data_IF_996016374980
#
_entry.id   IF_996016374980
#
_cell.length_a   1.000
_cell.length_b   1.000
_cell.length_c   1.000
_cell.angle_alpha   90.00
_cell.angle_beta   90.00
_cell.angle_gamma   90.00
#
_symmetry.space_group_name_H-M   'P 1'
#
loop_
_entity.id
_entity.type
_entity.pdbx_description
1 polymer ?
#
# COMPACT_ATOMS: atom_id res chain seq x y z
N UNK A 1 -2.87 -13.50 -29.92
CA UNK A 1 -1.21 -13.85 -30.04
C UNK A 1 -0.93 -13.88 -28.71
N UNK A 2 0.05 -14.92 -28.06
CA UNK A 2 0.61 -14.70 -26.66
C UNK A 2 1.69 -14.32 -26.98
N UNK A 3 1.81 -13.73 -25.37
CA UNK A 3 3.35 -13.10 -24.98
C UNK A 3 3.75 -14.17 -23.74
N UNK A 4 5.36 -14.20 -23.39
CA UNK A 4 5.45 -14.33 -22.24
C UNK A 4 6.56 -13.66 -21.89
N UNK A 5 6.12 -13.33 -20.21
CA UNK A 5 7.13 -12.34 -19.47
C UNK A 5 7.67 -13.06 -18.66
N UNK A 6 8.74 -12.98 -18.13
CA UNK A 6 9.76 -13.13 -16.47
C UNK A 6 10.36 -11.72 -16.24
N UNK A 7 10.07 -11.82 -15.24
CA UNK A 7 10.38 -10.58 -14.26
C UNK A 7 10.88 -9.40 -15.24
N UNK A 8 9.57 -8.93 -15.76
CA UNK A 8 8.76 -7.79 -16.44
C UNK A 8 9.70 -8.03 -17.72
N UNK A 9 10.56 -8.61 -18.45
CA UNK A 9 11.52 -8.94 -19.16
C UNK A 9 10.58 -9.94 -20.69
N UNK A 10 10.01 -9.77 -21.39
CA UNK A 10 9.21 -10.20 -22.71
C UNK A 10 10.31 -11.24 -23.41
N UNK A 11 9.81 -12.89 -23.43
CA UNK A 11 10.28 -13.86 -23.74
C UNK A 11 10.04 -13.96 -25.27
N UNK A 12 10.99 -13.13 -26.44
CA UNK A 12 10.56 -12.90 -27.42
C UNK A 12 11.50 -13.39 -28.31
N UNK A 13 12.71 -14.00 -27.91
CA UNK A 13 13.20 -15.03 -28.54
C UNK A 13 13.35 -16.41 -28.31
N UNK A 14 12.04 -17.25 -29.71
CA UNK A 14 11.94 -18.31 -29.44
C UNK A 14 13.26 -19.29 -29.63
N UNK A 15 14.21 -18.86 -29.60
CA UNK A 15 15.58 -19.72 -29.55
C UNK A 15 16.20 -19.75 -28.41
N UNK A 16 16.04 -19.07 -27.32
CA UNK A 16 16.77 -19.02 -25.97
C UNK A 16 16.10 -20.04 -25.11
N UNK A 17 16.66 -20.72 -24.51
CA UNK A 17 16.13 -21.67 -23.49
C UNK A 17 15.98 -20.58 -22.46
N UNK A 18 15.24 -21.10 -21.38
CA UNK A 18 14.52 -20.49 -20.20
C UNK A 18 16.25 -20.54 -18.86
N UNK A 19 16.94 -21.30 -19.17
CA UNK A 19 18.38 -20.85 -18.33
C UNK A 19 18.64 -19.53 -18.33
N UNK A 20 18.98 -20.06 -20.17
CA UNK A 20 19.11 -18.48 -20.70
C UNK A 20 18.72 -16.79 -20.59
N UNK A 21 17.49 -17.09 -20.03
CA UNK A 21 16.42 -16.40 -19.52
C UNK A 21 16.81 -16.23 -17.87
N UNK A 22 17.43 -17.00 -17.39
CA UNK A 22 17.93 -16.72 -15.89
C UNK A 22 16.67 -17.42 -15.19
N UNK A 23 15.51 -18.33 -16.24
CA UNK A 23 14.80 -19.07 -15.16
C UNK A 23 15.08 -20.25 -14.40
N UNK A 24 14.91 -19.89 -13.11
CA UNK A 24 15.60 -21.21 -11.96
C UNK A 24 13.90 -22.27 -11.79
N UNK A 25 14.39 -23.13 -11.04
CA UNK A 25 13.38 -24.13 -11.11
C UNK A 25 12.46 -23.93 -9.94
N UNK A 26 11.39 -23.79 -10.47
CA UNK A 26 9.88 -23.34 -9.34
C UNK A 26 9.73 -21.57 -9.56
N UNK A 27 10.43 -21.17 -10.86
CA UNK A 27 9.89 -19.80 -11.11
C UNK A 27 8.61 -19.75 -11.88
N UNK A 28 8.04 -18.40 -11.86
CA UNK A 28 6.85 -18.10 -12.54
C UNK A 28 6.81 -17.29 -13.86
N UNK A 29 6.71 -17.97 -14.94
CA UNK A 29 6.18 -17.14 -16.08
C UNK A 29 4.56 -16.43 -16.23
N UNK A 30 4.82 -15.17 -16.61
CA UNK A 30 3.57 -14.71 -17.02
C UNK A 30 3.22 -14.98 -18.17
N UNK A 31 1.91 -14.82 -18.84
CA UNK A 31 1.77 -15.30 -20.49
C UNK A 31 0.41 -14.42 -20.21
N UNK A 32 0.46 -13.21 -21.21
CA UNK A 32 -0.15 -11.91 -21.88
C UNK A 32 -1.15 -12.56 -22.92
N UNK A 33 -2.34 -13.37 -23.10
CA UNK A 33 -2.83 -13.21 -23.99
C UNK A 33 -3.46 -11.73 -24.71
N UNK A 34 -2.46 -11.81 -26.09
CA UNK A 34 -3.01 -10.66 -26.71
C UNK A 34 -4.79 -11.43 -27.62
N UNK A 35 -5.46 -10.88 -27.67
CA UNK A 35 -6.43 -10.66 -28.19
C UNK A 35 -6.45 -9.71 -29.12
N UNK A 36 -6.76 -9.55 -30.06
CA UNK A 36 -6.10 -9.21 -31.67
C UNK A 36 -7.95 -9.30 -31.73
N UNK A 37 -8.48 -7.91 -30.90
CA UNK A 37 -9.84 -7.84 -31.73
C UNK A 37 -9.39 -7.15 -32.92
N UNK A 38 -10.60 -7.43 -33.60
CA UNK A 38 -10.40 -7.04 -35.48
C UNK A 38 -11.42 -5.68 -35.29
N UNK A 39 -10.86 -4.77 -35.39
CA UNK A 39 -11.38 -3.64 -35.06
C UNK A 39 -13.17 -3.47 -35.77
N UNK A 40 -14.01 -4.02 -35.21
CA UNK A 40 -15.25 -3.85 -34.93
C UNK A 40 -16.03 -2.65 -35.04
N UNK A 41 -16.02 -2.00 -36.43
CA UNK A 41 -16.51 -0.46 -36.37
C UNK A 41 -18.01 -0.52 -35.76
N UNK A 42 -18.38 -0.19 -34.47
CA UNK A 42 -19.32 0.07 -34.22
C UNK A 42 -20.45 0.08 -34.85
N UNK A 43 -21.31 -1.02 -35.50
CA UNK A 43 -22.42 -0.78 -35.98
C UNK A 43 -23.70 0.44 -34.89
N UNK A 44 -23.61 1.16 -35.50
CA UNK A 44 -24.00 2.50 -34.74
C UNK A 44 -25.49 2.49 -35.24
N UNK A 45 -26.00 2.12 -36.14
CA UNK A 45 -27.25 1.83 -36.75
C UNK A 45 -28.06 1.04 -35.63
N UNK A 46 -27.38 -0.40 -35.70
CA UNK A 46 -27.70 -1.24 -34.43
C UNK A 46 -27.95 -0.73 -33.58
N UNK A 47 -27.01 -0.12 -33.06
CA UNK A 47 -26.87 0.92 -31.33
C UNK A 47 -28.15 1.49 -31.54
N UNK A 48 -28.47 2.15 -32.66
CA UNK A 48 -29.53 3.30 -32.77
C UNK A 48 -31.60 2.49 -32.77
N UNK A 49 -31.25 1.09 -33.63
CA UNK A 49 -32.25 0.38 -33.31
C UNK A 49 -32.78 -0.38 -31.95
N UNK A 50 -31.58 -0.56 -31.30
CA UNK A 50 -31.47 -1.24 -29.93
C UNK A 50 -32.20 -0.17 -29.25
N UNK A 51 -31.76 1.10 -28.92
CA UNK A 51 -32.36 2.31 -28.02
C UNK A 51 -33.76 2.45 -28.84
N UNK A 52 -33.99 2.61 -30.09
CA UNK A 52 -35.64 2.96 -30.15
C UNK A 52 -36.48 1.34 -30.14
N UNK A 53 -36.07 0.16 -29.82
CA UNK A 53 -36.31 -0.94 -29.57
C UNK A 53 -36.85 -1.18 -28.12
N UNK A 54 -35.98 -0.36 -27.10
CA UNK A 54 -35.88 -0.23 -25.67
C UNK A 54 -36.50 0.79 -25.14
N UNK A 55 -37.99 1.40 -24.74
CA UNK A 55 -38.48 1.78 -23.97
C UNK A 55 -37.76 3.03 -23.35
N UNK A 56 -37.33 1.65 -22.49
CA UNK A 56 -36.14 1.97 -21.04
C UNK A 56 -35.42 3.04 -21.25
N UNK A 57 -34.57 2.68 -21.87
CA UNK A 57 -33.11 2.68 -22.72
C UNK A 57 -33.31 4.32 -23.19
N UNK A 58 -34.36 3.96 -23.87
CA UNK A 58 -34.83 5.60 -24.78
C UNK A 58 -35.06 7.00 -23.81
N UNK A 59 -35.74 6.31 -22.75
CA UNK A 59 -36.16 6.97 -21.14
C UNK A 59 -35.04 7.67 -20.79
N UNK A 60 -34.38 6.63 -20.33
CA UNK A 60 -33.29 6.89 -19.72
C UNK A 60 -32.15 8.31 -20.61
N UNK A 61 -31.69 7.65 -21.70
CA UNK A 61 -31.30 8.71 -22.66
C UNK A 61 -32.37 9.96 -22.80
N UNK A 62 -33.41 10.01 -22.81
CA UNK A 62 -33.43 11.58 -22.59
C UNK A 62 -33.02 12.21 -21.19
N UNK A 63 -33.21 11.59 -20.54
CA UNK A 63 -32.80 12.38 -19.23
C UNK A 63 -31.94 12.63 -19.21
N UNK A 64 -30.57 11.81 -19.50
CA UNK A 64 -29.16 12.44 -18.94
C UNK A 64 -28.40 12.62 -20.87
N UNK A 65 -29.13 12.77 -22.13
CA UNK A 65 -28.43 13.47 -23.00
C UNK A 65 -30.11 13.63 -24.21
N UNK A 66 -30.60 14.37 -24.20
CA UNK A 66 -31.78 14.86 -24.65
C UNK A 66 -31.34 14.79 -26.04
N UNK A 67 -30.46 15.58 -26.67
CA UNK A 67 -29.93 15.51 -28.04
C UNK A 67 -29.72 14.75 -28.66
N UNK A 68 -28.85 13.42 -27.88
CA UNK A 68 -28.89 12.33 -28.30
C UNK A 68 -29.98 11.16 -28.74
N UNK A 69 -31.41 11.77 -27.15
CA UNK A 69 -32.29 10.65 -28.10
C UNK A 69 -33.09 11.48 -29.31
N UNK A 70 -33.26 12.90 -29.22
CA UNK A 70 -33.42 13.31 -30.42
C UNK A 70 -33.07 13.02 -32.10
N UNK A 71 -31.83 12.71 -31.55
CA UNK A 71 -31.17 12.43 -32.86
C UNK A 71 -31.21 10.78 -32.85
N UNK A 72 -31.56 10.02 -32.33
CA UNK A 72 -31.48 8.81 -32.55
C UNK A 72 -33.25 8.48 -32.82
N UNK A 73 -33.98 9.12 -33.08
CA UNK A 73 -35.39 9.43 -33.55
C UNK A 73 -35.48 9.99 -34.76
N UNK A 74 -34.83 10.97 -35.16
CA UNK A 74 -35.23 11.81 -36.32
C UNK A 74 -33.94 11.81 -36.95
N UNK A 75 -32.62 11.77 -36.76
CA UNK A 75 -31.52 11.99 -37.28
C UNK A 75 -30.47 10.99 -37.41
N UNK A 76 -30.75 9.46 -37.84
CA UNK A 76 -29.73 8.55 -37.84
C UNK A 76 -27.93 9.29 -38.26
N UNK A 77 -27.98 9.95 -39.23
CA UNK A 77 -26.45 10.57 -39.38
C UNK A 77 -25.72 11.16 -38.21
N UNK A 78 -26.55 12.19 -37.52
CA UNK A 78 -26.53 12.79 -36.35
C UNK A 78 -26.08 11.96 -34.95
N UNK A 79 -26.88 10.98 -34.82
CA UNK A 79 -26.80 9.90 -33.98
C UNK A 79 -25.44 9.29 -33.62
N UNK A 80 -24.85 8.72 -35.34
CA UNK A 80 -23.76 7.79 -35.41
C UNK A 80 -22.59 9.14 -34.98
N UNK A 81 -22.57 10.42 -35.60
CA UNK A 81 -21.73 11.16 -35.20
C UNK A 81 -21.46 11.28 -33.78
N UNK A 82 -22.75 11.83 -33.05
CA UNK A 82 -22.56 11.41 -31.40
C UNK A 82 -21.80 10.56 -30.86
N UNK A 83 -22.24 9.39 -31.08
CA UNK A 83 -21.80 8.32 -30.86
C UNK A 83 -20.63 7.83 -30.69
N UNK A 84 -20.04 8.20 -31.69
CA UNK A 84 -18.28 7.71 -32.30
C UNK A 84 -17.96 9.32 -31.62
N UNK A 85 -18.29 10.37 -31.24
CA UNK A 85 -17.84 11.50 -30.53
C UNK A 85 -17.25 10.98 -28.79
N UNK A 86 -18.67 10.37 -28.54
CA UNK A 86 -18.94 9.87 -27.00
C UNK A 86 -17.48 8.81 -26.93
N UNK A 87 -17.58 7.62 -27.61
CA UNK A 87 -16.64 6.62 -27.49
C UNK A 87 -15.21 7.02 -28.10
N UNK A 88 -14.64 7.98 -28.99
CA UNK A 88 -13.65 8.61 -28.88
C UNK A 88 -13.09 9.19 -27.59
N UNK A 89 -14.54 10.08 -27.08
CA UNK A 89 -13.49 10.66 -26.07
C UNK A 89 -13.87 9.86 -24.76
N UNK A 90 -13.96 8.58 -24.79
CA UNK A 90 -14.05 7.49 -23.26
C UNK A 90 -12.89 6.75 -23.43
N UNK A 91 -12.80 6.75 -24.93
CA UNK A 91 -11.61 5.91 -25.23
C UNK A 91 -9.95 6.54 -24.54
N UNK A 92 -10.06 7.63 -25.02
CA UNK A 92 -9.15 8.81 -24.67
C UNK A 92 -8.92 8.99 -22.83
N UNK A 93 -9.94 8.73 -22.53
CA UNK A 93 -10.04 9.62 -20.83
C UNK A 93 -9.35 7.87 -20.50
N UNK A 94 -9.89 6.92 -20.83
CA UNK A 94 -9.58 5.58 -20.06
C UNK A 94 -7.53 5.74 -20.31
N UNK A 95 -7.45 5.74 -21.63
CA UNK A 95 -6.01 5.66 -22.39
C UNK A 95 -5.34 6.40 -21.09
N UNK A 96 -5.67 7.92 -21.14
CA UNK A 96 -4.97 8.89 -19.88
C UNK A 96 -5.14 7.88 -18.41
N UNK A 97 -6.05 7.20 -18.32
CA UNK A 97 -6.68 6.88 -16.83
C UNK A 97 -5.91 5.45 -16.48
N UNK A 98 -5.48 5.30 -17.57
CA UNK A 98 -4.38 3.85 -17.81
C UNK A 98 -3.00 4.23 -17.80
N UNK A 99 -2.15 5.48 -18.21
CA UNK A 99 -1.19 5.81 -18.32
C UNK A 99 -0.42 6.26 -16.93
N UNK A 100 -1.72 7.43 -16.42
CA UNK A 100 -1.64 7.49 -14.67
C UNK A 100 -1.50 6.41 -13.89
N UNK A 101 -2.64 5.50 -14.01
CA UNK A 101 -2.37 4.26 -13.19
C UNK A 101 -1.22 3.19 -13.22
N UNK A 102 -0.44 3.36 -14.86
CA UNK A 102 0.90 2.89 -15.02
C UNK A 102 1.45 4.13 -13.98
N UNK A 103 1.88 5.39 -14.69
CA UNK A 103 2.92 6.00 -13.59
C UNK A 103 2.68 5.78 -11.80
N UNK A 104 1.73 5.38 -11.30
CA UNK A 104 1.72 5.26 -10.44
C UNK A 104 1.78 4.09 -9.46
N UNK A 105 1.55 2.91 -10.02
CA UNK A 105 2.17 1.58 -10.16
C UNK A 105 3.36 1.00 -10.50
N UNK A 106 4.48 2.33 -10.04
CA UNK A 106 6.11 1.53 -9.89
C UNK A 106 6.23 0.85 -9.24
N UNK A 107 6.22 -0.90 -9.02
CA UNK A 107 5.98 -1.17 -7.43
C UNK A 107 7.62 -1.17 -7.05
N UNK A 108 8.46 -0.67 -7.96
CA UNK A 108 10.05 -0.65 -7.57
C UNK A 108 10.36 0.94 -7.69
N UNK A 109 9.22 1.70 -7.40
CA UNK A 109 9.18 3.08 -6.73
C UNK A 109 10.25 3.49 -5.23
N UNK A 110 11.61 3.73 -5.60
CA UNK A 110 12.30 4.04 -4.68
C UNK A 110 12.21 4.92 -3.56
N UNK A 111 10.95 5.89 -3.98
CA UNK A 111 10.37 6.79 -3.15
C UNK A 111 9.38 5.95 -2.24
N UNK A 112 8.68 5.46 -2.68
CA UNK A 112 7.71 4.84 -2.29
C UNK A 112 8.30 3.63 -1.19
N UNK A 113 9.18 3.04 -1.39
CA UNK A 113 10.03 1.80 -0.61
C UNK A 113 10.56 2.67 0.51
N UNK A 114 10.81 3.72 0.56
CA UNK A 114 11.49 4.68 1.65
C UNK A 114 11.16 5.39 2.47
N UNK A 115 9.62 5.60 1.97
CA UNK A 115 8.82 6.50 2.79
C UNK A 115 8.17 5.07 3.65
N UNK A 116 7.66 3.54 3.57
CA UNK A 116 7.71 2.69 3.45
C UNK A 116 8.84 2.11 4.98
N UNK A 117 9.65 2.51 4.53
CA UNK A 117 11.16 2.41 5.74
C UNK A 117 11.25 3.15 6.63
N UNK A 118 10.73 4.43 6.09
CA UNK A 118 10.85 5.21 7.02
C UNK A 118 9.58 5.86 8.00
N UNK A 119 8.73 4.96 8.08
CA UNK A 119 7.10 4.69 8.77
C UNK A 119 7.79 3.90 9.23
N UNK A 120 8.06 2.52 9.13
CA UNK A 120 8.63 1.51 9.57
C UNK A 120 9.77 1.82 10.72
N UNK A 121 10.28 2.38 10.52
CA UNK A 121 11.71 2.86 11.59
C UNK A 121 10.60 4.00 12.90
N UNK A 122 10.13 4.88 12.58
CA UNK A 122 9.31 5.63 13.41
C UNK A 122 8.81 5.31 14.05
N UNK A 123 8.16 3.90 13.51
CA UNK A 123 7.12 2.83 14.44
C UNK A 123 8.09 2.16 15.36
N UNK A 124 8.93 1.67 14.71
CA UNK A 124 10.12 1.02 16.15
C UNK A 124 10.13 1.84 17.10
N UNK A 125 10.26 3.50 16.63
CA UNK A 125 11.74 4.00 17.58
C UNK A 125 10.40 4.76 18.88
N UNK A 126 9.34 4.62 18.49
CA UNK A 126 7.95 4.79 19.42
C UNK A 126 7.43 4.03 20.13
N UNK A 127 7.67 3.14 19.76
CA UNK A 127 7.25 1.63 19.99
C UNK A 127 8.49 1.26 21.50
N UNK A 128 9.79 1.55 20.90
CA UNK A 128 11.00 1.28 22.11
C UNK A 128 11.05 2.26 22.93
N UNK A 129 10.09 3.31 22.43
CA UNK A 129 10.32 4.68 23.29
C UNK A 129 9.49 4.57 24.61
N UNK A 130 8.48 4.08 24.35
CA UNK A 130 7.00 3.57 24.76
C UNK A 130 7.30 2.34 26.28
N UNK A 131 7.98 1.51 26.05
CA UNK A 131 8.16 0.67 26.12
C UNK A 131 9.58 0.61 27.37
N UNK A 132 10.12 1.41 27.10
CA UNK A 132 11.48 2.19 28.19
C UNK A 132 11.04 3.19 29.22
N UNK A 133 9.44 3.98 28.54
CA UNK A 133 9.11 4.66 29.55
C UNK A 133 8.02 3.63 30.78
N UNK A 134 7.54 2.94 30.30
CA UNK A 134 6.87 1.63 31.07
C UNK A 134 7.79 1.18 32.33
N UNK A 135 8.89 0.07 31.54
CA UNK A 135 10.01 -0.68 31.99
C UNK A 135 11.00 0.24 32.75
N UNK A 136 11.09 1.21 32.33
CA UNK A 136 12.39 1.92 32.47
C UNK A 136 12.53 3.28 32.47
N UNK A 137 11.49 3.94 33.34
CA UNK A 137 11.46 5.41 33.58
C UNK A 137 12.47 6.36 34.22
N UNK A 138 13.29 4.94 35.16
CA UNK A 138 14.42 5.78 35.52
C UNK A 138 15.72 6.81 34.69
N UNK A 139 15.78 5.87 33.21
CA UNK A 139 16.36 6.54 32.66
C UNK A 139 16.20 7.82 31.62
N UNK A 140 14.96 8.01 31.70
CA UNK A 140 14.36 9.84 31.40
C UNK A 140 13.70 10.52 32.77
N UNK A 141 13.86 10.23 34.09
CA UNK A 141 13.65 10.81 34.86
C UNK A 141 14.39 10.71 35.95
N UNK A 142 14.72 11.95 36.62
CA UNK A 142 15.46 11.62 37.99
C UNK A 142 14.76 11.34 38.94
N UNK A 143 14.71 9.75 39.44
CA UNK A 143 13.96 9.25 40.63
C UNK A 143 14.68 9.86 41.93
N UNK A 144 14.23 10.77 42.95
CA UNK A 144 14.89 10.86 44.12
C UNK A 144 14.96 9.72 44.70
N UNK A 145 15.67 9.35 45.83
CA UNK A 145 15.76 8.43 46.57
C UNK A 145 16.22 8.69 48.27
N UNK A 146 15.08 7.97 48.84
CA UNK A 146 14.80 8.42 50.26
C UNK A 146 16.19 7.74 50.77
N UNK A 147 16.50 8.13 51.80
CA UNK A 147 17.70 8.25 53.09
C UNK A 147 17.24 8.40 54.13
N UNK A 148 17.61 7.86 55.06
CA UNK A 148 17.20 8.30 56.28
C UNK A 148 18.45 8.19 56.93
N UNK A 149 18.67 9.20 58.19
CA UNK A 149 20.01 8.78 59.28
C UNK A 149 19.78 7.49 60.19
N UNK A 150 20.90 7.03 60.27
CA UNK A 150 20.73 5.38 61.41
C UNK A 150 21.86 5.35 62.13
N UNK A 151 21.81 5.42 63.32
CA UNK A 151 22.90 4.71 64.29
C UNK A 151 22.95 3.03 64.22
N UNK A 152 24.26 2.68 63.82
CA UNK A 152 24.56 1.44 64.10
C UNK A 152 26.11 0.78 65.08
N UNK A 153 26.07 0.36 66.34
CA UNK A 153 27.42 0.21 67.08
C UNK A 153 27.77 2.02 67.68
N UNK A 154 27.38 2.87 67.55
CA UNK A 154 27.51 4.34 67.65
C UNK A 154 27.70 4.91 66.38
N UNK A 155 28.22 4.14 65.66
CA UNK A 155 28.41 5.13 64.28
C UNK A 155 27.52 5.30 63.39
N UNK A 156 27.34 6.81 63.22
CA UNK A 156 26.01 7.78 62.64
C UNK A 156 25.83 7.30 60.63
N UNK A 157 25.49 6.62 60.29
CA UNK A 157 25.05 6.73 58.90
C UNK A 157 24.12 7.23 58.17
N UNK A 158 24.12 7.15 56.66
CA UNK A 158 23.40 7.10 56.00
C UNK A 158 22.49 6.13 55.39
N UNK A 159 21.42 6.01 55.29
CA UNK A 159 20.94 4.56 54.47
C UNK A 159 19.74 4.82 53.64
N UNK A 160 19.89 3.72 52.81
CA UNK A 160 18.89 4.38 51.42
C UNK A 160 17.74 3.28 51.90
N UNK A 161 17.01 3.71 51.43
CA UNK A 161 15.21 3.11 51.84
C UNK A 161 14.72 2.23 50.75
N UNK A 162 14.86 1.24 50.51
CA UNK A 162 14.35 0.52 49.66
C UNK A 162 13.58 -0.93 49.60
N UNK A 163 11.73 -0.32 49.63
CA UNK A 163 10.89 -1.85 49.55
C UNK A 163 10.93 -2.98 49.10
N UNK A 164 11.50 -2.75 47.87
CA UNK A 164 11.58 -4.30 46.83
C UNK A 164 13.08 -5.03 47.06
N UNK A 165 13.94 -4.32 48.34
CA UNK A 165 14.72 -5.44 48.80
C UNK A 165 14.20 -6.53 49.75
N UNK A 166 14.53 -7.33 49.57
CA UNK A 166 13.85 -9.02 50.65
C UNK A 166 14.73 -8.99 51.71
N UNK A 167 16.44 -8.30 51.84
CA UNK A 167 16.69 -8.05 52.86
C UNK A 167 18.22 -7.34 53.32
N UNK A 168 18.03 -6.58 54.24
CA UNK A 168 19.12 -5.81 54.60
C UNK A 168 20.27 -5.42 54.61
N UNK A 169 21.02 -5.41 53.69
CA UNK A 169 22.58 -5.40 53.36
C UNK A 169 23.17 -4.25 54.09
N UNK A 170 24.75 -4.31 54.87
CA UNK A 170 25.20 -3.46 54.95
C UNK A 170 26.76 -4.17 54.84
N UNK A 171 27.57 -3.09 53.99
CA UNK A 171 29.20 -3.89 54.60
C UNK A 171 29.75 -3.40 55.90
N UNK A 172 29.13 -2.92 56.92
CA UNK A 172 29.20 -2.95 58.72
C UNK A 172 29.23 -4.16 59.15
N UNK A 173 27.82 -4.62 58.62
CA UNK A 173 27.47 -6.23 59.38
C UNK A 173 28.34 -7.23 58.85
N UNK A 174 28.66 -7.62 57.47
CA UNK A 174 29.27 -9.22 56.77
C UNK A 174 30.60 -8.51 57.63
N UNK A 175 31.29 -7.86 58.47
CA UNK A 175 32.42 -7.86 59.05
C UNK A 175 32.42 -8.39 60.45
N UNK A 176 31.32 -8.52 60.96
CA UNK A 176 31.41 -9.24 62.63
C UNK A 176 30.86 -10.85 62.37
N UNK A 177 30.63 -11.21 61.64
CA UNK A 177 30.65 -12.97 61.18
C UNK A 177 31.88 -13.38 61.49
N UNK A 178 32.99 -13.47 61.05
CA UNK A 178 34.37 -13.64 60.43
C UNK A 178 35.43 -13.76 61.62
N UNK A 179 35.08 -13.79 62.59
CA UNK A 179 35.53 -13.87 64.14
C UNK A 179 34.92 -14.94 65.27
#
# INVERSE_FOLDING_TARGET
MQRLFYHGKELSELKKTLEEYQVGQNEMIHMQRIQQAAPSHPDFDAMRQHVLQDQRLLQQLERTNPELAHAARYDPAKFSTMVEQIEQSRRAAEIQKAQLAALNNDPFDIEAQKRIEEAIRQENIAANLEAAMEYNPESFTRVTRLYINVEINNKKLVALVDSGAQSTVSKYLQRQKKR
#
